data_IF_243120046905
#
_entry.id   IF_243120046905
#
_cell.length_a   1.000
_cell.length_b   1.000
_cell.length_c   1.000
_cell.angle_alpha   90.00
_cell.angle_beta   90.00
_cell.angle_gamma   90.00
#
_symmetry.space_group_name_H-M   'P 1'
#
loop_
_entity.id
_entity.type
_entity.pdbx_description
1 polymer ?
#
# COMPACT_ATOMS: atom_id res chain seq x y z
N UNK A 1 15.80 -4.91 17.79
CA UNK A 1 16.20 -6.49 18.55
C UNK A 1 17.71 -6.31 18.89
N UNK A 2 17.99 -6.47 19.86
CA UNK A 2 19.57 -6.98 20.63
C UNK A 2 19.52 -8.44 20.77
N UNK A 3 20.63 -9.12 20.23
CA UNK A 3 21.18 -10.63 20.50
C UNK A 3 22.33 -10.36 21.25
N UNK A 4 22.43 -11.28 22.16
CA UNK A 4 23.38 -11.39 23.68
C UNK A 4 23.86 -12.67 23.21
N UNK A 5 24.10 -13.95 22.95
CA UNK A 5 24.37 -14.75 22.33
C UNK A 5 24.00 -15.25 20.98
N UNK A 6 25.53 -16.37 20.69
CA UNK A 6 25.84 -16.25 18.70
C UNK A 6 24.51 -17.16 18.91
N UNK A 7 24.02 -18.00 19.60
CA UNK A 7 23.24 -19.36 19.37
C UNK A 7 21.42 -18.45 18.73
N UNK A 8 21.54 -16.94 19.12
CA UNK A 8 19.94 -16.78 19.12
C UNK A 8 20.36 -16.05 17.43
N UNK A 9 21.31 -15.73 16.90
CA UNK A 9 21.53 -15.48 15.97
C UNK A 9 20.89 -15.96 14.55
N UNK A 10 20.21 -17.02 14.15
CA UNK A 10 19.49 -18.01 13.35
C UNK A 10 18.18 -17.39 13.63
N UNK A 11 17.85 -17.34 14.88
CA UNK A 11 16.10 -17.20 15.19
C UNK A 11 15.81 -15.47 15.13
N UNK A 12 16.43 -15.43 15.34
CA UNK A 12 16.67 -13.55 15.05
C UNK A 12 16.49 -12.87 14.17
N UNK A 13 17.65 -13.33 13.72
CA UNK A 13 17.41 -12.96 12.18
C UNK A 13 16.07 -13.50 10.93
N UNK A 14 15.93 -14.57 11.19
CA UNK A 14 14.54 -15.53 10.98
C UNK A 14 12.96 -14.45 10.99
N UNK A 15 13.36 -14.23 12.60
CA UNK A 15 12.52 -13.41 13.09
C UNK A 15 12.02 -11.72 12.34
N UNK A 16 13.34 -11.11 12.06
CA UNK A 16 13.29 -9.87 11.80
C UNK A 16 13.08 -9.78 9.91
N UNK A 17 13.67 -11.00 9.50
CA UNK A 17 12.99 -11.42 8.19
C UNK A 17 11.66 -11.01 7.87
N UNK A 18 11.08 -12.07 8.87
CA UNK A 18 9.63 -12.68 9.09
C UNK A 18 8.61 -11.20 8.92
N UNK A 19 9.48 -10.24 10.30
CA UNK A 19 8.95 -8.56 10.59
C UNK A 19 9.21 -7.73 9.38
N UNK A 20 10.04 -7.31 8.72
CA UNK A 20 10.46 -6.78 7.59
C UNK A 20 9.30 -7.56 6.30
N UNK A 21 8.90 -8.22 5.87
CA UNK A 21 8.43 -8.66 4.97
C UNK A 21 7.12 -8.69 5.02
N UNK A 22 6.52 -9.00 6.46
CA UNK A 22 5.03 -8.98 6.84
C UNK A 22 4.42 -7.26 6.74
N UNK A 23 3.27 -7.01 5.66
CA UNK A 23 2.43 -5.98 5.35
C UNK A 23 2.28 -5.09 7.07
N UNK A 24 2.23 -4.02 6.96
CA UNK A 24 2.98 -2.82 5.83
C UNK A 24 4.17 -3.52 5.91
N UNK A 25 5.46 -3.42 4.58
CA UNK A 25 6.32 -4.02 4.89
C UNK A 25 7.41 -2.84 5.42
N UNK A 26 8.48 -3.10 6.12
CA UNK A 26 9.43 -1.97 6.66
C UNK A 26 10.51 -2.68 6.84
N UNK A 27 11.74 -2.19 7.06
CA UNK A 27 12.68 -2.13 8.19
C UNK A 27 13.10 -2.47 9.12
N UNK A 28 13.61 -3.63 9.31
CA UNK A 28 14.18 -3.84 11.34
C UNK A 28 15.32 -4.12 11.17
N UNK A 29 15.73 -3.22 12.18
CA UNK A 29 16.99 -3.00 12.78
C UNK A 29 17.14 -4.16 13.38
N UNK A 30 18.53 -5.06 13.69
CA UNK A 30 19.45 -6.25 14.31
C UNK A 30 20.34 -5.55 14.82
N UNK A 31 20.65 -5.72 15.85
CA UNK A 31 21.88 -5.21 16.77
C UNK A 31 23.21 -6.56 17.02
N UNK A 32 23.66 -6.52 16.14
CA UNK A 32 24.88 -7.24 16.87
C UNK A 32 26.48 -6.89 17.75
N UNK A 33 26.31 -7.51 18.80
CA UNK A 33 27.42 -6.78 19.73
C UNK A 33 28.60 -7.51 19.04
N UNK A 34 30.06 -7.07 19.11
CA UNK A 34 31.34 -7.09 18.61
C UNK A 34 31.51 -9.05 19.09
N UNK A 35 31.35 -8.63 20.81
CA UNK A 35 31.14 -9.64 21.56
C UNK A 35 30.50 -11.07 20.92
N UNK A 36 29.17 -10.75 20.35
CA UNK A 36 28.67 -12.03 19.76
C UNK A 36 28.93 -12.24 18.52
N UNK A 37 29.30 -11.27 17.65
CA UNK A 37 30.25 -12.09 16.44
C UNK A 37 31.40 -12.95 16.34
N UNK A 38 32.10 -12.48 17.60
CA UNK A 38 33.36 -13.49 18.10
C UNK A 38 33.06 -14.98 19.24
N UNK A 39 31.72 -15.43 19.01
CA UNK A 39 31.56 -16.57 19.75
C UNK A 39 31.28 -17.91 18.12
N UNK A 40 31.78 -18.54 18.87
CA UNK A 40 31.59 -20.18 17.91
C UNK A 40 30.23 -20.50 18.47
N UNK A 41 29.43 -21.05 17.73
CA UNK A 41 28.15 -21.83 17.86
C UNK A 41 27.42 -23.05 17.37
N UNK A 42 26.76 -24.24 17.88
CA UNK A 42 26.74 -25.00 17.09
C UNK A 42 25.28 -25.26 16.82
N UNK A 43 24.50 -24.13 17.01
CA UNK A 43 22.65 -23.65 16.73
C UNK A 43 22.35 -23.96 15.33
N UNK A 44 21.36 -24.69 15.07
CA UNK A 44 20.98 -24.75 13.78
C UNK A 44 20.76 -23.82 13.01
N UNK A 45 21.10 -23.14 12.17
CA UNK A 45 20.43 -22.42 11.10
C UNK A 45 18.86 -22.66 10.67
N UNK A 46 18.20 -21.95 10.69
CA UNK A 46 16.76 -21.50 10.95
C UNK A 46 16.35 -20.94 9.23
N UNK A 47 16.19 -22.06 8.47
CA UNK A 47 15.48 -21.91 7.00
C UNK A 47 14.20 -20.65 7.36
N UNK A 48 14.09 -20.13 6.27
CA UNK A 48 12.72 -19.11 6.05
C UNK A 48 11.50 -19.91 6.39
N UNK A 49 10.78 -19.20 7.00
CA UNK A 49 9.19 -19.61 7.48
C UNK A 49 9.00 -18.99 6.09
N UNK A 50 7.42 -19.83 5.75
CA UNK A 50 6.35 -19.51 5.25
C UNK A 50 5.38 -18.09 5.91
N UNK A 51 5.27 -17.11 5.02
CA UNK A 51 4.48 -16.41 5.06
C UNK A 51 3.43 -15.75 4.39
N UNK A 52 2.42 -16.17 5.63
CA UNK A 52 0.63 -16.15 5.14
C UNK A 52 0.37 -13.98 4.58
N UNK A 53 0.19 -13.83 3.57
CA UNK A 53 0.18 -12.50 3.58
C UNK A 53 -1.51 -12.15 3.42
N UNK A 54 -2.28 -13.00 2.90
CA UNK A 54 -3.26 -12.68 2.27
C UNK A 54 -4.69 -12.83 3.82
N UNK A 55 -5.20 -11.84 3.79
CA UNK A 55 -6.85 -11.82 4.92
C UNK A 55 -7.53 -11.64 3.64
N UNK A 56 -8.57 -12.50 4.11
CA UNK A 56 -9.61 -12.42 2.81
C UNK A 56 -10.65 -10.99 3.03
N UNK A 57 -10.59 -9.88 2.00
CA UNK A 57 -11.75 -9.25 2.11
C UNK A 57 -12.95 -9.65 2.78
N UNK A 58 -13.68 -8.59 3.10
CA UNK A 58 -15.89 -8.92 3.36
C UNK A 58 -15.89 -8.86 2.00
N UNK A 59 -16.58 -10.11 1.24
CA UNK A 59 -17.43 -10.14 0.44
C UNK A 59 -18.58 -8.67 0.25
N UNK A 60 -19.12 -8.57 1.32
CA UNK A 60 -20.41 -7.66 1.48
C UNK A 60 -19.54 -6.51 0.86
N UNK A 61 -18.77 -5.99 1.38
CA UNK A 61 -17.69 -4.37 1.43
C UNK A 61 -17.37 -4.72 -0.08
N UNK A 62 -16.96 -5.57 -0.78
CA UNK A 62 -16.64 -5.38 -2.45
C UNK A 62 -17.71 -5.45 -3.07
N UNK A 63 -18.77 -5.99 -2.93
CA UNK A 63 -19.97 -5.56 -3.64
C UNK A 63 -20.45 -4.86 -3.52
N UNK A 64 -20.31 -4.09 -2.25
CA UNK A 64 -20.75 -2.41 -2.56
C UNK A 64 -19.94 -1.88 -3.06
N UNK A 65 -18.45 -1.51 -2.81
CA UNK A 65 -17.85 -1.12 -4.06
C UNK A 65 -17.83 -0.56 -5.58
N UNK A 66 -17.55 -2.61 -5.63
CA UNK A 66 -18.06 -2.70 -7.30
C UNK A 66 -19.73 -2.18 -7.87
N UNK A 67 -20.58 -1.96 -7.15
CA UNK A 67 -22.09 -1.24 -7.38
C UNK A 67 -21.96 0.25 -7.53
N UNK A 68 -20.71 0.49 -6.12
CA UNK A 68 -20.81 2.39 -6.48
C UNK A 68 -20.05 2.91 -7.89
N UNK A 69 -18.93 1.77 -8.14
CA UNK A 69 -18.00 1.88 -8.98
C UNK A 69 -18.85 1.60 -10.30
N UNK A 70 -19.94 1.03 -10.54
CA UNK A 70 -20.86 0.67 -11.97
C UNK A 70 -22.16 1.37 -11.79
N UNK A 71 -22.13 2.30 -11.12
CA UNK A 71 -23.34 3.43 -11.29
C UNK A 71 -22.79 4.90 -11.42
N UNK A 72 -21.62 5.06 -11.33
CA UNK A 72 -20.82 6.26 -10.92
C UNK A 72 -20.63 6.39 -12.80
N UNK A 73 -20.27 7.57 -13.36
CA UNK A 73 -20.44 8.22 -14.35
C UNK A 73 -18.48 8.74 -14.63
N UNK A 74 -18.05 8.85 -13.67
CA UNK A 74 -16.75 9.48 -13.82
C UNK A 74 -16.05 8.99 -12.48
N UNK A 75 -15.71 7.52 -12.62
CA UNK A 75 -14.69 6.79 -11.54
C UNK A 75 -13.71 7.43 -11.59
N UNK A 76 -13.00 7.23 -10.78
CA UNK A 76 -11.63 7.69 -10.40
C UNK A 76 -10.63 6.38 -9.49
N UNK A 77 -10.37 5.75 -10.04
CA UNK A 77 -8.88 4.51 -8.64
C UNK A 77 -8.00 5.85 -8.60
N UNK A 78 -7.20 5.68 -7.10
CA UNK A 78 -6.03 5.84 -6.93
C UNK A 78 -5.64 5.06 -6.38
N UNK A 79 -4.29 4.54 -6.85
CA UNK A 79 -3.25 2.99 -6.58
C UNK A 79 -1.86 3.79 -6.19
N UNK A 80 -1.85 3.29 -5.31
CA UNK A 80 -0.62 3.16 -4.20
C UNK A 80 0.53 1.63 -4.17
N UNK A 81 1.53 2.13 -3.62
CA UNK A 81 2.69 0.86 -3.61
C UNK A 81 1.88 -0.66 -3.67
N UNK A 82 0.91 -0.73 -2.67
CA UNK A 82 0.20 -1.46 -1.98
C UNK A 82 -0.16 -2.67 -3.41
N UNK A 83 -0.73 -2.03 -4.45
CA UNK A 83 -1.44 -2.43 -5.44
C UNK A 83 -0.26 -3.71 -6.58
N UNK A 84 0.87 -2.85 -6.49
CA UNK A 84 2.08 -3.85 -6.98
C UNK A 84 2.64 -4.80 -6.05
N UNK A 85 2.92 -4.72 -5.08
CA UNK A 85 3.56 -5.47 -3.84
C UNK A 85 2.82 -6.58 -3.42
N UNK A 86 1.35 -6.44 -3.89
CA UNK A 86 0.13 -7.85 -3.74
C UNK A 86 -0.05 -8.02 -5.28
N UNK A 87 1.42 -7.70 -6.33
CA UNK A 87 1.01 -8.21 -7.76
C UNK A 87 -0.52 -8.07 -8.44
N UNK A 88 -1.34 -7.36 -8.21
CA UNK A 88 -2.36 -7.08 -8.90
C UNK A 88 -3.00 -5.91 -9.52
N UNK A 89 -1.30 -5.09 -10.16
CA UNK A 89 -1.31 -4.27 -11.43
C UNK A 89 -2.49 -4.89 -12.77
N UNK A 90 -2.53 -5.88 -12.97
CA UNK A 90 -3.19 -6.34 -13.89
C UNK A 90 -4.60 -6.37 -13.87
N UNK A 91 -4.79 -6.42 -12.35
CA UNK A 91 -6.75 -6.49 -11.90
C UNK A 91 -7.03 -5.06 -11.65
N UNK A 92 -6.45 -4.42 -11.42
CA UNK A 92 -6.51 -2.72 -10.96
C UNK A 92 -6.76 -2.26 -12.48
N UNK A 93 -5.63 -2.42 -13.49
CA UNK A 93 -5.63 -1.89 -14.67
C UNK A 93 -7.28 -2.57 -15.49
N UNK A 94 -7.81 -3.77 -15.36
CA UNK A 94 -9.13 -4.42 -15.60
C UNK A 94 -9.73 -4.03 -15.31
N UNK A 95 -10.00 -3.35 -13.67
CA UNK A 95 -11.39 -2.84 -13.75
C UNK A 95 -11.39 -1.48 -13.42
N UNK A 96 -10.38 -0.71 -13.89
CA UNK A 96 -10.31 0.53 -14.54
C UNK A 96 -11.23 0.73 -15.73
N UNK A 97 -10.65 -0.37 -16.45
CA UNK A 97 -11.14 -0.72 -17.90
C UNK A 97 -12.77 -1.26 -17.98
N UNK A 98 -13.20 -1.74 -17.08
CA UNK A 98 -14.63 -2.19 -16.67
C UNK A 98 -15.51 -1.41 -16.09
N UNK A 99 -14.63 -0.64 -15.04
CA UNK A 99 -16.08 0.57 -14.85
C UNK A 99 -15.41 2.46 -15.87
N UNK A 100 -14.88 2.09 -16.96
CA UNK A 100 -14.30 3.30 -17.44
C UNK A 100 -13.94 4.26 -16.29
N UNK A 101 -13.00 3.97 -15.43
CA UNK A 101 -12.19 4.72 -14.48
C UNK A 101 -11.14 5.24 -14.85
N UNK A 102 -10.86 6.52 -14.39
CA UNK A 102 -9.67 6.86 -14.38
C UNK A 102 -8.35 6.26 -13.44
N UNK A 103 -7.57 6.25 -13.54
CA UNK A 103 -6.60 6.08 -13.04
C UNK A 103 -5.53 6.91 -12.40
N UNK A 104 -4.98 7.03 -11.23
CA UNK A 104 -3.94 8.52 -10.61
C UNK A 104 -3.60 7.44 -9.90
N UNK A 105 -2.01 8.09 -9.23
CA UNK A 105 -1.24 7.36 -8.48
C UNK A 105 -1.27 7.88 -7.43
N UNK A 106 -0.58 7.37 -6.41
CA UNK A 106 -0.29 7.98 -5.32
C UNK A 106 0.74 8.91 -5.24
N UNK A 107 1.01 10.34 -4.36
CA UNK A 107 2.63 11.06 -4.86
C UNK A 107 3.56 10.38 -4.57
N UNK A 108 3.30 9.66 -3.40
CA UNK A 108 4.87 9.13 -2.54
C UNK A 108 4.66 8.11 -2.46
N UNK A 109 4.61 7.43 -3.68
CA UNK A 109 4.88 5.88 -4.42
C UNK A 109 6.48 5.28 -4.49
N UNK A 110 6.83 3.85 -4.56
CA UNK A 110 7.96 3.76 -4.21
C UNK A 110 8.03 2.93 -5.94
N UNK A 111 6.98 2.25 -6.17
CA UNK A 111 6.66 1.13 -7.38
C UNK A 111 5.40 2.06 -8.34
N UNK A 112 5.26 1.69 -9.35
CA UNK A 112 4.43 1.77 -10.43
C UNK A 112 3.16 0.74 -10.13
N UNK A 113 2.04 1.14 -9.71
CA UNK A 113 0.55 0.05 -9.31
C UNK A 113 0.12 -0.46 -10.19
N UNK A 114 0.36 0.23 -11.77
CA UNK A 114 -0.08 0.11 -13.38
C UNK A 114 1.15 0.39 -13.81
N UNK A 115 0.90 -0.09 -15.25
CA UNK A 115 1.88 0.01 -16.51
C UNK A 115 1.38 1.80 -16.52
N UNK A 116 2.63 2.67 -16.96
CA UNK A 116 2.14 3.80 -16.96
C UNK A 116 1.85 4.43 -18.22
N UNK A 117 2.24 3.26 -19.52
CA UNK A 117 1.34 3.39 -20.49
C UNK A 117 -0.01 2.94 -20.82
N UNK A 118 -0.82 2.61 -19.76
CA UNK A 118 -1.88 1.93 -19.67
C UNK A 118 -2.97 2.94 -19.68
N UNK A 119 -4.09 2.68 -21.05
CA UNK A 119 -4.55 3.92 -21.51
C UNK A 119 -5.80 4.73 -20.33
N UNK A 120 -5.90 3.82 -19.16
CA UNK A 120 -6.60 4.33 -18.34
C UNK A 120 -5.84 5.27 -17.24
N UNK A 121 -4.46 5.19 -16.91
CA UNK A 121 -3.58 6.21 -16.40
C UNK A 121 -3.53 7.66 -16.61
N UNK A 122 -3.55 8.53 -15.88
CA UNK A 122 -3.85 9.53 -16.15
C UNK A 122 -2.28 10.51 -15.55
N UNK A 123 -1.96 10.18 -14.05
CA UNK A 123 -0.35 10.30 -13.86
C UNK A 123 -0.54 9.93 -12.29
N UNK A 124 -0.11 10.98 -11.43
CA UNK A 124 0.19 11.23 -9.94
C UNK A 124 -0.45 12.02 -9.79
N UNK A 125 -1.13 12.05 -8.60
CA UNK A 125 -2.22 13.17 -7.98
C UNK A 125 -0.98 13.90 -7.68
N UNK A 126 -1.47 15.71 -7.60
CA UNK A 126 -0.15 16.47 -7.06
C UNK A 126 -0.09 16.57 -5.32
N UNK A 127 0.88 16.89 -5.02
CA UNK A 127 1.18 16.99 -3.82
C UNK A 127 0.42 18.53 -2.89
N UNK A 128 -0.16 19.46 -4.29
CA UNK A 128 -0.84 20.42 -3.72
C UNK A 128 -2.18 19.76 -3.07
N UNK A 129 -3.07 20.60 -2.06
CA UNK A 129 -4.04 20.31 -1.83
C UNK A 129 -5.41 20.79 -2.43
N UNK A 130 -4.87 22.22 -2.66
CA UNK A 130 -6.11 22.64 -3.82
C UNK A 130 -6.20 21.96 -5.28
N UNK A 131 -5.05 21.99 -5.76
CA UNK A 131 -5.30 20.90 -7.06
C UNK A 131 -5.65 19.60 -6.59
N UNK A 132 -5.12 18.65 -5.74
CA UNK A 132 -5.31 17.62 -5.60
C UNK A 132 -7.42 17.23 -5.36
N UNK A 133 -7.76 18.34 -4.32
CA UNK A 133 -9.27 18.71 -3.83
C UNK A 133 -9.70 18.54 -5.59
N UNK A 134 -9.42 19.35 -6.44
CA UNK A 134 -9.95 19.75 -7.75
C UNK A 134 -10.19 18.51 -8.74
N UNK A 135 -9.57 17.89 -8.99
CA UNK A 135 -9.27 16.09 -9.63
C UNK A 135 -10.41 15.15 -8.42
N UNK A 136 -10.90 15.10 -7.46
CA UNK A 136 -11.71 14.78 -6.66
C UNK A 136 -13.09 15.42 -6.85
N UNK A 137 -13.13 16.54 -7.03
CA UNK A 137 -14.01 16.79 -7.33
C UNK A 137 -14.86 16.47 -8.35
N UNK A 138 -13.93 16.59 -9.74
CA UNK A 138 -14.39 16.45 -10.87
C UNK A 138 -14.81 14.96 -11.01
N UNK A 139 -14.40 14.31 -10.16
CA UNK A 139 -15.29 12.48 -10.11
C UNK A 139 -16.21 12.54 -9.02
N UNK A 140 -17.38 11.56 -9.26
CA UNK A 140 -18.62 11.26 -8.71
C UNK A 140 -18.25 10.10 -7.72
N UNK A 141 -16.87 9.17 -7.94
CA UNK A 141 -17.00 8.11 -7.55
C UNK A 141 -14.96 7.95 -6.87
N UNK A 142 -14.52 7.60 -5.88
CA UNK A 142 -12.85 7.75 -6.00
C UNK A 142 -12.74 6.11 -5.18
N UNK A 143 -12.25 5.65 -6.11
CA UNK A 143 -11.68 4.38 -5.00
C UNK A 143 -10.09 4.77 -4.65
N UNK A 144 -9.80 4.54 -3.97
CA UNK A 144 -8.67 4.11 -3.03
C UNK A 144 -8.05 2.67 -2.71
N UNK A 145 -7.12 2.93 -3.08
CA UNK A 145 -6.64 1.18 -3.30
C UNK A 145 -4.96 0.62 -3.19
N UNK A 146 -4.74 0.45 -2.06
CA UNK A 146 -2.96 -0.04 -2.17
C UNK A 146 -2.17 1.24 -1.25
N UNK A 147 -3.17 1.95 -0.60
CA UNK A 147 -2.06 3.20 -0.14
C UNK A 147 -2.25 3.67 0.65
N UNK A 148 -1.11 5.01 1.22
CA UNK A 148 -1.12 5.67 1.99
C UNK A 148 -2.02 7.13 2.18
N UNK A 149 -2.28 7.06 1.18
CA UNK A 149 -3.21 8.82 0.11
C UNK A 149 -3.03 9.71 0.76
N UNK A 150 -3.51 10.20 1.92
CA UNK A 150 -2.97 11.40 2.65
C UNK A 150 -1.87 11.70 3.36
N UNK A 151 -0.81 10.90 3.23
CA UNK A 151 0.59 11.35 4.25
C UNK A 151 0.88 12.77 3.77
N UNK A 152 0.28 13.53 4.11
CA UNK A 152 0.90 14.97 4.01
C UNK A 152 2.61 15.09 4.00
N UNK A 153 3.39 15.90 3.08
CA UNK A 153 4.70 16.15 3.35
C UNK A 153 4.44 17.49 3.99
N UNK A 154 3.81 18.66 3.17
CA UNK A 154 3.69 19.78 3.70
C UNK A 154 2.07 19.91 4.09
N UNK A 155 1.71 20.17 5.46
CA UNK A 155 0.23 20.53 5.75
C UNK A 155 -0.06 22.07 5.27
N UNK A 156 -1.04 22.28 4.28
CA UNK A 156 -1.95 22.92 4.36
C UNK A 156 -2.57 23.18 5.47
N UNK A 157 -2.49 23.72 7.07
CA UNK A 157 -3.80 23.24 7.91
C UNK A 157 -5.14 23.56 7.54
N UNK A 158 -5.43 24.76 6.67
CA UNK A 158 -6.68 25.24 6.60
C UNK A 158 -7.60 24.10 4.88
N UNK A 159 -6.55 23.18 4.33
CA UNK A 159 -7.50 22.59 3.26
C UNK A 159 -7.54 20.89 3.25
N UNK A 160 -8.09 20.00 3.40
CA UNK A 160 -7.95 18.87 3.81
C UNK A 160 -9.17 19.02 2.39
N UNK A 161 -7.85 17.79 1.72
CA UNK A 161 -8.39 17.38 0.03
C UNK A 161 -9.77 16.97 -0.07
N UNK A 162 -10.49 16.26 1.28
CA UNK A 162 -11.43 15.63 1.10
C UNK A 162 -12.20 16.34 2.31
N UNK A 163 -11.96 17.68 2.79
CA UNK A 163 -13.13 18.56 3.22
C UNK A 163 -14.18 18.69 2.19
N UNK A 164 -15.05 18.82 2.96
CA UNK A 164 -16.59 18.79 2.02
C UNK A 164 -17.57 17.88 0.63
N UNK A 165 -15.99 16.76 0.53
CA UNK A 165 -16.66 15.53 0.22
C UNK A 165 -17.58 15.01 0.77
N UNK A 166 -18.48 14.21 -0.16
CA UNK A 166 -19.68 13.15 0.78
C UNK A 166 -18.46 11.94 0.61
N UNK A 167 -18.42 11.34 2.00
CA UNK A 167 -17.53 10.24 2.29
C UNK A 167 -18.47 9.01 2.43
N UNK A 168 -19.20 8.72 1.55
CA UNK A 168 -19.93 7.25 1.76
C UNK A 168 -19.03 6.12 1.45
N UNK A 169 -17.96 6.24 3.21
CA UNK A 169 -16.81 5.64 2.92
C UNK A 169 -16.95 3.94 3.24
N UNK A 170 -16.27 3.09 2.16
CA UNK A 170 -16.16 1.96 2.19
C UNK A 170 -14.45 1.81 1.87
N UNK A 171 -14.00 2.35 2.59
CA UNK A 171 -11.94 1.70 3.31
C UNK A 171 -11.92 0.46 3.09
N UNK A 172 -11.43 -0.38 2.04
CA UNK A 172 -11.12 -1.49 1.85
C UNK A 172 -9.39 -1.60 2.53
N UNK A 173 -8.81 -2.15 3.44
CA UNK A 173 -7.93 -2.45 3.90
C UNK A 173 -7.09 -3.30 3.21
#
# INVERSE_FOLDING_TARGET
>A
MQIEHADEVSLAARRACKIANQAPKGPVFLALPLNVMEQETDAALQGPGEIYHAAAADAAGINRAADILAKAKKPMIVAGDGVAQAGASQAVGRLAEAAGAEIWFEPSRARYPVAGDHRCVRGSLPFDSIAMRALFEAADAVLLIGGRFFEELWSNADISPLAGLKADGVQAD
#
